data_IF_503889819452
#
_entry.id   IF_503889819452
#
_cell.length_a   1.000
_cell.length_b   1.000
_cell.length_c   1.000
_cell.angle_alpha   90.00
_cell.angle_beta   90.00
_cell.angle_gamma   90.00
#
_symmetry.space_group_name_H-M   'P 1'
#
loop_
_entity.id
_entity.type
_entity.pdbx_description
1 polymer ?
#
# COMPACT_ATOMS: atom_id res chain seq x y z
N UNK A 1 5.84 33.97 8.54
CA UNK A 1 5.85 33.19 7.27
C UNK A 1 6.34 33.78 6.22
N UNK A 2 7.66 33.25 5.41
CA UNK A 2 8.38 34.05 4.30
C UNK A 2 7.49 33.34 3.14
N UNK A 3 7.38 34.31 2.03
CA UNK A 3 6.41 33.22 0.44
C UNK A 3 7.26 32.18 0.19
N UNK A 4 8.31 32.05 0.48
CA UNK A 4 8.89 29.97 0.23
C UNK A 4 8.49 29.29 0.99
N UNK A 5 8.16 29.53 2.22
CA UNK A 5 7.60 28.43 3.38
C UNK A 5 5.84 28.45 3.22
N UNK A 6 5.06 29.81 2.56
CA UNK A 6 3.79 29.49 2.13
C UNK A 6 3.83 28.90 1.26
N UNK A 7 4.21 29.03 -0.38
CA UNK A 7 4.36 27.60 -1.09
C UNK A 7 4.76 26.06 -1.07
N UNK A 8 5.65 26.11 0.20
CA UNK A 8 6.04 25.16 0.25
C UNK A 8 4.89 24.08 1.02
N UNK A 9 4.06 24.93 2.22
CA UNK A 9 2.87 24.13 2.72
C UNK A 9 1.72 23.93 1.50
N UNK A 10 1.53 24.81 0.36
CA UNK A 10 0.25 24.96 -0.61
C UNK A 10 0.54 23.52 -0.99
N UNK A 11 2.11 23.63 -1.70
CA UNK A 11 2.35 22.67 -2.30
C UNK A 11 2.20 21.27 -1.54
N UNK A 12 3.12 21.17 -0.95
CA UNK A 12 2.55 19.65 0.24
C UNK A 12 1.61 19.23 0.79
N UNK A 13 0.68 20.49 1.19
CA UNK A 13 -0.70 19.92 1.37
C UNK A 13 -1.57 19.45 -0.21
N UNK A 14 -1.65 20.65 -1.40
CA UNK A 14 -2.10 19.78 -2.37
C UNK A 14 -1.76 18.61 -2.86
N UNK A 15 -0.32 18.61 -2.96
CA UNK A 15 0.23 17.39 -3.34
C UNK A 15 0.12 15.91 -2.51
N UNK A 16 -0.31 16.28 -0.96
CA UNK A 16 -1.05 14.89 0.19
C UNK A 16 -2.34 14.45 -0.26
N UNK A 17 -2.70 16.04 -0.42
CA UNK A 17 -4.49 15.24 -0.67
C UNK A 17 -4.57 14.50 -2.29
N UNK A 18 -4.10 14.67 -3.50
CA UNK A 18 -4.12 14.03 -4.41
C UNK A 18 -3.58 12.42 -4.36
N UNK A 19 -2.34 12.48 -3.56
CA UNK A 19 -1.56 11.17 -3.54
C UNK A 19 -2.71 10.27 -2.79
N UNK A 20 -3.12 11.20 -1.56
CA UNK A 20 -3.61 10.11 -0.43
C UNK A 20 -4.81 9.24 -0.85
N UNK A 21 -5.92 10.86 -1.46
CA UNK A 21 -7.24 10.18 -2.43
C UNK A 21 -6.98 9.03 -3.18
N UNK A 22 -5.64 8.90 -4.29
CA UNK A 22 -5.75 7.65 -4.94
C UNK A 22 -5.32 6.58 -4.27
N UNK A 23 -4.59 6.96 -3.02
CA UNK A 23 -4.25 5.44 -2.42
C UNK A 23 -5.48 4.70 -1.44
N UNK A 24 -5.56 5.74 -0.96
CA UNK A 24 -7.24 5.32 -0.23
C UNK A 24 -8.51 4.75 -1.22
N UNK A 25 -8.49 5.39 -2.72
CA UNK A 25 -9.45 4.55 -3.40
C UNK A 25 -8.84 3.30 -3.64
N UNK A 26 -7.68 2.83 -3.66
CA UNK A 26 -6.90 1.53 -3.87
C UNK A 26 -7.01 0.84 -2.68
N UNK A 27 -6.80 1.64 -1.77
CA UNK A 27 -6.92 0.47 -0.41
C UNK A 27 -8.83 0.22 -0.22
N UNK A 28 -9.84 1.24 -0.34
CA UNK A 28 -10.39 0.78 -0.33
C UNK A 28 -11.19 -0.42 -1.02
N UNK A 29 -10.21 -0.33 -2.31
CA UNK A 29 -11.17 -1.20 -3.59
C UNK A 29 -10.40 -2.63 -2.92
N UNK A 30 -8.97 -2.40 -2.28
CA UNK A 30 -8.29 -3.83 -2.01
C UNK A 30 -9.10 -4.42 -1.14
N UNK A 31 -10.16 -3.50 -0.11
CA UNK A 31 -11.05 -4.37 0.84
C UNK A 31 -12.03 -4.80 0.45
N UNK A 32 -12.75 -4.50 -1.08
CA UNK A 32 -14.03 -4.40 -1.00
C UNK A 32 -14.12 -6.43 -1.59
N UNK A 33 -12.48 -6.34 -2.53
CA UNK A 33 -11.91 -7.64 -3.26
C UNK A 33 -11.95 -8.53 -2.32
N UNK A 34 -11.10 -8.19 -1.22
CA UNK A 34 -11.09 -9.56 0.14
C UNK A 34 -12.30 -9.87 0.79
N UNK A 35 -13.38 -8.88 0.77
CA UNK A 35 -15.18 -9.02 1.07
C UNK A 35 -15.40 -9.67 -0.26
N UNK A 36 -15.11 -10.14 -1.06
CA UNK A 36 -16.02 -10.61 -2.35
C UNK A 36 -17.38 -10.15 -2.89
N UNK A 37 -17.04 -8.03 -3.07
CA UNK A 37 -18.05 -7.74 -3.33
C UNK A 37 -17.70 -7.39 -4.77
N UNK A 38 -16.86 -8.08 -5.46
CA UNK A 38 -16.75 -8.23 -6.70
C UNK A 38 -16.34 -8.93 -7.54
N UNK A 39 -17.07 -9.86 -8.46
CA UNK A 39 -16.88 -11.05 -9.28
C UNK A 39 -15.48 -10.43 -9.88
N UNK A 40 -14.25 -11.65 -10.74
CA UNK A 40 -13.30 -11.54 -10.48
C UNK A 40 -13.18 -12.26 -11.94
N UNK A 41 -13.00 -11.85 -12.95
CA UNK A 41 -12.69 -12.79 -14.26
C UNK A 41 -11.60 -13.95 -14.26
N UNK A 42 -11.60 -15.14 -14.27
CA UNK A 42 -10.64 -16.40 -13.78
C UNK A 42 -9.62 -15.93 -15.33
N UNK A 43 -10.10 -15.38 -16.33
CA UNK A 43 -8.59 -14.98 -17.70
C UNK A 43 -7.92 -14.21 -17.38
N UNK A 44 -8.03 -12.70 -16.23
CA UNK A 44 -7.31 -11.86 -16.73
C UNK A 44 -6.41 -11.62 -15.56
N UNK A 45 -4.83 -11.02 -15.95
CA UNK A 45 -3.62 -11.01 -15.25
C UNK A 45 -3.71 -10.71 -13.69
N UNK A 46 -4.93 -10.07 -13.57
CA UNK A 46 -5.37 -9.38 -12.29
C UNK A 46 -5.95 -10.94 -11.38
N UNK A 47 -6.36 -12.00 -12.09
CA UNK A 47 -6.82 -13.49 -10.89
C UNK A 47 -5.47 -13.37 -10.51
N UNK A 48 -4.34 -13.99 -10.24
CA UNK A 48 -3.64 -14.54 -9.79
C UNK A 48 -3.38 -13.57 -8.59
N UNK A 49 -3.10 -11.89 -9.14
CA UNK A 49 -3.51 -10.82 -7.79
C UNK A 49 -4.13 -10.93 -6.42
N UNK A 50 -5.71 -11.40 -7.35
CA UNK A 50 -6.23 -11.76 -6.45
C UNK A 50 -6.02 -12.73 -5.72
N UNK A 51 -6.25 -13.81 -5.98
CA UNK A 51 -5.75 -15.13 -5.52
C UNK A 51 -4.69 -14.97 -4.43
N UNK A 52 -3.42 -14.40 -4.53
CA UNK A 52 -2.35 -14.10 -3.75
C UNK A 52 -2.84 -13.18 -2.77
N UNK A 53 -3.47 -11.94 -2.65
CA UNK A 53 -3.80 -11.13 -2.01
C UNK A 53 -4.90 -10.57 -1.13
N UNK A 54 -6.15 -11.15 -1.93
CA UNK A 54 -7.31 -10.70 -1.94
C UNK A 54 -8.38 -12.04 -1.38
N UNK A 55 -7.76 -13.20 -2.05
CA UNK A 55 -8.88 -14.52 -1.79
C UNK A 55 -8.65 -15.41 -0.32
N UNK A 56 -10.10 -14.85 -0.15
CA UNK A 56 -10.65 -15.50 1.16
C UNK A 56 -11.72 -16.67 0.96
N UNK A 57 -12.43 -17.15 2.20
CA UNK A 57 -12.86 -18.41 1.86
C UNK A 57 -14.24 -17.97 1.80
N UNK A 58 -14.99 -17.17 2.24
CA UNK A 58 -15.94 -16.51 2.15
C UNK A 58 -15.86 -15.83 0.72
N UNK A 59 -15.30 -16.45 -0.07
CA UNK A 59 -15.91 -16.02 -2.09
C UNK A 59 -15.58 -17.24 -2.54
N UNK A 60 -15.82 -17.44 -3.66
CA UNK A 60 -15.90 -18.84 -5.10
C UNK A 60 -14.87 -19.49 -4.71
N UNK A 61 -15.77 -20.64 -4.63
CA UNK A 61 -15.04 -21.84 -4.38
C UNK A 61 -14.05 -21.92 -5.52
N UNK A 62 -12.74 -21.53 -5.67
CA UNK A 62 -11.58 -21.71 -6.67
C UNK A 62 -10.81 -23.20 -6.65
N UNK A 63 -10.50 -24.01 -7.72
CA UNK A 63 -10.13 -24.91 -7.95
C UNK A 63 -8.99 -24.92 -8.63
N UNK A 64 -8.21 -25.65 -8.29
CA UNK A 64 -6.31 -25.87 -8.87
C UNK A 64 -7.03 -25.77 -10.65
N UNK A 65 -7.74 -26.52 -10.32
CA UNK A 65 -8.65 -27.05 -12.18
C UNK A 65 -8.50 -25.77 -12.70
N UNK A 66 -8.93 -24.33 -12.31
CA UNK A 66 -9.48 -23.22 -12.93
C UNK A 66 -8.45 -22.49 -13.20
N UNK A 67 -7.25 -22.69 -12.79
CA UNK A 67 -5.77 -22.48 -12.72
C UNK A 67 -5.29 -22.84 -13.59
N UNK A 68 -5.19 -24.36 -13.51
CA UNK A 68 -4.00 -24.75 -14.73
C UNK A 68 -4.56 -24.96 -15.90
N UNK A 69 -6.04 -25.24 -16.00
CA UNK A 69 -6.39 -25.63 -17.08
C UNK A 69 -6.63 -23.68 -18.64
N UNK A 70 -7.09 -22.93 -17.54
CA UNK A 70 -7.30 -21.77 -18.53
C UNK A 70 -5.85 -21.15 -19.00
N UNK A 71 -4.64 -21.55 -18.29
CA UNK A 71 -3.26 -20.70 -18.28
C UNK A 71 -2.17 -21.39 -18.45
N UNK A 72 -2.16 -22.94 -18.52
CA UNK A 72 -0.72 -23.70 -18.41
C UNK A 72 -1.32 -24.23 -20.31
N UNK A 73 -0.37 -24.30 -20.82
CA UNK A 73 -0.32 -24.57 -21.99
C UNK A 73 0.59 -26.28 -21.68
N UNK A 74 -0.61 -27.28 -22.01
CA UNK A 74 -0.15 -28.45 -21.21
C UNK A 74 0.93 -29.17 -22.38
N UNK A 75 2.09 -28.93 -22.31
CA UNK A 75 3.21 -29.46 -23.03
C UNK A 75 2.99 -31.02 -23.27
N UNK A 76 2.37 -31.74 -22.35
CA UNK A 76 2.92 -33.48 -22.38
C UNK A 76 1.62 -33.93 -22.64
N UNK A 77 1.29 -35.21 -23.25
CA UNK A 77 0.61 -35.82 -23.96
C UNK A 77 -0.03 -36.84 -22.38
N UNK A 78 0.73 -36.77 -21.77
CA UNK A 78 1.28 -37.60 -20.78
C UNK A 78 1.14 -37.78 -18.91
N UNK A 79 0.18 -36.46 -18.66
CA UNK A 79 -0.08 -36.06 -17.12
C UNK A 79 -1.68 -36.89 -17.21
N UNK A 80 -1.76 -37.44 -15.85
CA UNK A 80 -3.02 -38.22 -15.33
C UNK A 80 -3.25 -37.33 -14.48
N UNK A 81 -4.31 -36.82 -15.32
CA UNK A 81 -5.32 -35.49 -14.02
C UNK A 81 -6.09 -35.65 -13.57
N UNK A 82 -6.23 -36.63 -13.27
CA UNK A 82 -6.55 -37.63 -11.73
C UNK A 82 -6.06 -37.04 -10.19
N UNK A 83 -4.24 -36.66 -10.45
CA UNK A 83 -3.53 -36.51 -9.50
C UNK A 83 -3.82 -35.13 -9.38
N UNK A 84 -4.43 -34.50 -9.94
CA UNK A 84 -4.50 -32.97 -9.75
C UNK A 84 -5.59 -32.69 -9.26
N UNK A 85 -6.75 -33.61 -9.34
CA UNK A 85 -7.98 -33.63 -8.75
C UNK A 85 -7.88 -33.91 -7.17
N UNK A 86 -7.03 -34.63 -6.69
CA UNK A 86 -6.66 -34.61 -5.27
C UNK A 86 -5.85 -33.74 -4.09
N UNK A 87 -5.30 -32.08 -4.76
CA UNK A 87 -4.96 -31.02 -4.93
C UNK A 87 -6.02 -30.28 -4.19
N UNK A 88 -6.27 -30.24 -2.74
CA UNK A 88 -7.51 -28.74 -2.68
C UNK A 88 -6.55 -28.04 -2.79
N UNK A 89 -7.34 -26.55 -3.25
CA UNK A 89 -6.97 -25.38 -3.42
C UNK A 89 -6.94 -24.84 -1.67
N UNK A 90 -6.34 -24.06 -1.15
CA UNK A 90 -6.58 -23.56 0.03
C UNK A 90 -7.30 -22.56 0.34
N UNK A 91 -8.32 -22.81 1.27
CA UNK A 91 -9.73 -21.61 1.76
C UNK A 91 -9.52 -20.59 1.82
N UNK A 92 -8.37 -20.07 2.00
CA UNK A 92 -8.10 -18.37 2.07
C UNK A 92 -6.51 -18.53 1.61
N UNK A 93 -6.02 -17.59 0.99
CA UNK A 93 -4.78 -17.17 1.12
C UNK A 93 -4.25 -17.08 1.86
N UNK A 94 -2.71 -17.32 2.56
CA UNK A 94 -2.31 -16.80 3.89
C UNK A 94 -1.95 -15.08 4.00
N UNK A 95 -1.58 -14.69 2.45
CA UNK A 95 -1.26 -13.45 2.50
C UNK A 95 -2.71 -12.54 2.22
N UNK A 96 -3.37 -13.26 2.54
CA UNK A 96 -4.76 -12.50 2.13
C UNK A 96 -5.15 -11.70 3.83
N UNK A 97 -5.28 -11.99 4.55
CA UNK A 97 -5.73 -12.10 5.80
C UNK A 97 -4.53 -10.31 6.34
N UNK A 98 -3.68 -11.01 6.09
CA UNK A 98 -1.80 -9.96 6.18
C UNK A 98 -2.23 -8.80 5.60
N UNK A 99 -2.38 -8.95 4.14
CA UNK A 99 -3.18 -7.41 3.20
C UNK A 99 -4.43 -6.91 3.32
N UNK A 100 -5.16 -7.71 3.82
CA UNK A 100 -6.48 -6.84 4.62
C UNK A 100 -5.94 -6.28 6.05
N UNK A 101 -5.60 -6.62 7.11
CA UNK A 101 -5.10 -6.02 7.82
C UNK A 101 -4.17 -4.47 7.78
N UNK A 102 -3.23 -4.81 6.50
CA UNK A 102 -1.86 -3.94 5.85
C UNK A 102 -3.41 -2.78 5.27
N UNK A 103 -4.31 -3.09 4.63
CA UNK A 103 -5.35 -2.18 3.84
C UNK A 103 -5.60 -1.36 4.84
N UNK A 104 -6.49 -1.89 5.99
CA UNK A 104 -7.14 -1.23 6.92
C UNK A 104 -6.20 -0.32 7.65
N UNK A 105 -5.32 -0.19 8.41
CA UNK A 105 -4.27 0.25 8.39
C UNK A 105 -4.24 1.63 7.87
N UNK A 106 -3.56 1.73 6.60
CA UNK A 106 -3.26 2.57 5.25
C UNK A 106 -4.81 3.07 5.40
N UNK A 107 -6.02 2.80 5.38
CA UNK A 107 -7.21 3.59 5.26
C UNK A 107 -7.40 4.39 6.40
N UNK A 108 -6.78 3.87 7.39
CA UNK A 108 -7.24 4.86 9.20
C UNK A 108 -5.83 5.93 8.93
N UNK A 109 -4.72 5.93 8.67
CA UNK A 109 -3.50 6.86 8.48
C UNK A 109 -4.02 7.25 7.14
N UNK A 110 -4.06 6.98 5.80
CA UNK A 110 -4.32 8.04 4.71
C UNK A 110 -5.33 9.38 5.25
N UNK A 111 -6.52 8.62 5.83
CA UNK A 111 -7.53 9.74 6.55
C UNK A 111 -7.38 10.74 7.85
N UNK A 112 -6.43 10.01 8.42
CA UNK A 112 -5.46 11.17 9.23
C UNK A 112 -4.30 11.95 8.64
N UNK A 113 -3.77 11.33 7.98
CA UNK A 113 -3.01 12.63 6.70
C UNK A 113 -4.04 13.29 5.66
N UNK A 114 -5.00 12.51 5.39
CA UNK A 114 -5.70 13.63 4.71
C UNK A 114 -6.45 14.77 5.22
N UNK A 115 -7.16 14.85 6.48
CA UNK A 115 -7.13 15.34 7.27
C UNK A 115 -5.98 16.53 7.92
N UNK A 116 -4.68 15.95 8.13
CA UNK A 116 -4.20 16.38 8.47
C UNK A 116 -3.31 17.66 7.31
N UNK A 117 -3.33 17.59 5.93
CA UNK A 117 -3.13 17.94 4.92
C UNK A 117 -3.73 19.29 4.46
N UNK A 118 -5.58 18.66 4.52
CA UNK A 118 -6.91 20.12 4.97
C UNK A 118 -6.25 21.06 6.07
N UNK A 119 -5.19 20.67 7.11
CA UNK A 119 -5.08 21.58 8.35
C UNK A 119 -3.88 22.10 7.92
N UNK A 120 -2.95 21.60 7.38
CA UNK A 120 -2.19 22.19 6.49
C UNK A 120 -2.21 23.42 6.37
N UNK A 121 -2.73 23.06 4.94
CA UNK A 121 -3.94 24.35 3.43
C UNK A 121 -4.57 25.34 4.85
N UNK A 122 -5.45 25.00 5.50
CA UNK A 122 -6.09 25.89 5.90
C UNK A 122 -5.45 26.99 6.83
N UNK A 123 -4.39 25.80 7.37
CA UNK A 123 -3.30 26.93 8.17
C UNK A 123 -2.45 28.17 8.07
N UNK A 124 -1.76 27.54 6.33
CA UNK A 124 -0.96 28.29 4.95
C UNK A 124 -1.95 29.36 4.56
N UNK A 125 -3.36 28.99 4.40
CA UNK A 125 -4.07 29.90 3.63
C UNK A 125 -4.50 30.88 4.48
N UNK A 126 -5.08 31.05 6.22
CA UNK A 126 -5.13 31.85 7.06
C UNK A 126 -4.19 32.62 7.71
N UNK A 127 -2.87 32.00 7.54
CA UNK A 127 -1.49 32.77 8.09
C UNK A 127 -1.23 32.69 9.49
N UNK A 128 -1.87 31.26 10.04
CA UNK A 128 -2.66 31.17 11.38
C UNK A 128 -1.03 31.17 12.25
N UNK A 129 -0.68 31.76 13.38
CA UNK A 129 0.44 32.58 13.80
C UNK A 129 0.72 31.59 15.51
N UNK A 130 1.79 31.72 15.96
CA UNK A 130 1.68 31.01 17.25
C UNK A 130 1.40 30.26 17.87
N UNK A 131 1.32 29.38 19.07
CA UNK A 131 0.35 28.57 19.36
C UNK A 131 -0.66 27.67 18.96
N UNK A 132 -1.36 28.41 17.95
CA UNK A 132 -2.22 27.57 16.85
C UNK A 132 -1.24 27.45 15.62
N UNK A 133 -0.20 27.75 15.37
CA UNK A 133 0.32 26.82 14.50
C UNK A 133 1.06 26.22 14.65
N UNK A 134 1.17 24.81 15.83
CA UNK A 134 1.94 24.05 16.30
C UNK A 134 0.20 22.98 15.78
N UNK A 135 -1.15 23.58 16.18
CA UNK A 135 -2.01 22.75 15.75
C UNK A 135 -2.40 22.59 14.34
N UNK A 136 -2.12 23.46 13.74
CA UNK A 136 -2.40 23.61 12.14
C UNK A 136 -1.48 22.77 11.28
N UNK A 137 -0.02 23.02 12.15
CA UNK A 137 0.99 22.67 10.90
C UNK A 137 1.96 21.03 11.31
N UNK A 138 1.79 21.24 12.74
CA UNK A 138 2.87 19.82 13.22
C UNK A 138 2.33 18.62 13.26
N UNK A 139 0.48 18.70 12.89
CA UNK A 139 0.11 17.30 12.54
C UNK A 139 0.58 16.24 11.23
N UNK A 140 0.52 17.16 10.47
CA UNK A 140 0.97 16.47 8.57
C UNK A 140 2.23 15.81 8.92
N UNK A 141 3.33 16.86 9.43
CA UNK A 141 4.59 15.88 9.25
C UNK A 141 4.88 14.84 10.70
N UNK A 142 4.31 14.77 11.83
CA UNK A 142 4.30 13.79 12.31
C UNK A 142 3.02 12.28 11.82
N UNK A 143 2.11 12.84 11.08
CA UNK A 143 1.56 11.49 10.34
C UNK A 143 2.35 10.79 9.48
N UNK A 144 2.90 11.77 8.48
CA UNK A 144 3.87 11.77 7.53
C UNK A 144 4.70 10.86 8.03
N UNK A 145 5.40 10.87 9.09
CA UNK A 145 6.87 10.00 9.29
C UNK A 145 6.11 8.77 9.86
N UNK A 146 5.27 8.58 10.41
CA UNK A 146 4.20 7.52 10.86
C UNK A 146 4.42 6.41 9.24
N UNK A 147 3.78 7.50 8.26
CA UNK A 147 3.56 6.73 6.96
C UNK A 147 4.95 6.03 6.18
N UNK A 148 6.01 7.27 6.41
CA UNK A 148 7.25 6.68 6.05
C UNK A 148 8.01 5.08 6.50
N UNK A 149 7.46 5.45 8.06
CA UNK A 149 8.00 3.68 8.11
C UNK A 149 7.52 2.98 8.32
N UNK A 150 5.65 3.33 7.92
CA UNK A 150 5.13 1.66 7.46
C UNK A 150 5.15 1.53 5.86
N UNK A 151 5.66 2.34 5.44
CA UNK A 151 5.64 2.04 3.67
C UNK A 151 7.09 1.43 3.65
N UNK A 152 8.22 1.65 4.73
CA UNK A 152 9.48 0.87 4.42
C UNK A 152 9.23 -0.33 5.16
N UNK A 153 8.36 -0.76 5.72
CA UNK A 153 7.67 -2.17 6.30
C UNK A 153 7.35 -2.91 5.10
N UNK A 154 6.05 -1.98 4.99
CA UNK A 154 5.37 -2.89 3.86
C UNK A 154 6.43 -3.25 2.95
N UNK A 155 7.20 -2.31 2.08
CA UNK A 155 8.12 -2.47 1.62
C UNK A 155 8.88 -4.06 1.61
N UNK A 156 9.62 -4.07 2.39
CA UNK A 156 10.25 -5.29 2.99
C UNK A 156 9.51 -6.57 3.11
N UNK A 157 8.05 -6.83 3.44
CA UNK A 157 6.94 -7.95 3.57
C UNK A 157 6.41 -7.92 1.69
N UNK A 158 6.43 -7.23 1.21
CA UNK A 158 6.15 -7.26 -0.19
C UNK A 158 7.51 -7.64 -0.66
N UNK A 159 8.59 -7.16 -0.81
CA UNK A 159 9.52 -7.76 -1.62
C UNK A 159 10.19 -9.19 -0.67
N UNK A 160 9.89 -9.83 0.19
CA UNK A 160 10.11 -11.27 0.47
C UNK A 160 9.18 -11.53 -0.14
N UNK A 161 8.01 -11.13 0.00
CA UNK A 161 7.05 -12.45 -1.33
C UNK A 161 7.42 -12.62 -2.13
N UNK A 162 8.27 -11.41 -3.05
CA UNK A 162 8.66 -12.04 -4.05
C UNK A 162 9.60 -13.32 -4.42
N UNK A 163 10.65 -13.36 -3.37
CA UNK A 163 11.12 -14.28 -3.10
C UNK A 163 10.55 -15.78 -2.93
N UNK A 164 9.44 -15.49 -2.41
CA UNK A 164 8.54 -16.87 -1.67
C UNK A 164 7.66 -17.00 -3.07
N UNK A 165 7.17 -16.10 -4.02
CA UNK A 165 6.63 -16.40 -4.74
C UNK A 165 7.03 -16.47 -6.34
N UNK A 166 8.12 -16.80 -6.43
CA UNK A 166 8.92 -17.61 -7.52
C UNK A 166 8.80 -19.02 -8.04
N UNK A 167 8.08 -18.81 -9.28
CA UNK A 167 7.38 -20.39 -9.67
C UNK A 167 5.88 -20.68 -9.00
N UNK A 168 5.66 -21.40 -9.68
CA UNK A 168 4.47 -22.21 -9.47
C UNK A 168 3.96 -22.68 -8.20
N UNK A 169 5.03 -23.56 -7.87
CA UNK A 169 4.89 -24.34 -6.52
C UNK A 169 5.26 -23.75 -5.38
N UNK A 170 5.97 -22.59 -5.54
CA UNK A 170 6.60 -21.93 -4.31
C UNK A 170 5.41 -20.98 -3.84
N UNK A 171 4.86 -20.95 -4.97
CA UNK A 171 3.55 -19.60 -5.41
C UNK A 171 2.34 -20.67 -4.11
N UNK A 172 2.36 -21.49 -4.39
CA UNK A 172 0.80 -22.25 -4.50
C UNK A 172 1.29 -22.46 -3.05
N UNK A 173 2.16 -22.88 -2.10
CA UNK A 173 3.05 -22.74 -0.92
C UNK A 173 2.51 -21.94 0.16
N UNK A 174 3.11 -20.56 -0.66
CA UNK A 174 2.77 -19.43 -0.31
C UNK A 174 1.85 -19.08 -0.24
N UNK A 175 0.63 -19.55 -0.87
CA UNK A 175 -0.67 -18.74 -0.53
C UNK A 175 -1.44 -20.14 0.57
N UNK A 176 -0.92 -21.20 0.77
CA UNK A 176 -1.06 -21.99 2.18
C UNK A 176 -1.37 -23.30 1.50
N UNK A 177 -1.38 -23.40 0.45
CA UNK A 177 -1.66 -25.21 -0.69
C UNK A 177 -1.19 -25.86 0.10
N UNK A 178 -1.79 -27.09 -0.13
CA UNK A 178 -1.40 -28.33 0.73
C UNK A 178 -0.82 -29.27 -0.60
N UNK A 179 -0.37 -29.94 -0.30
CA UNK A 179 0.01 -31.35 -0.99
C UNK A 179 0.86 -30.64 -2.38
N UNK A 180 1.36 -29.65 -2.10
CA UNK A 180 1.74 -29.41 -3.39
C UNK A 180 3.48 -29.73 -3.96
N UNK A 181 4.01 -30.81 -3.56
CA UNK A 181 4.78 -31.47 -3.67
C UNK A 181 4.43 -32.06 -5.29
N UNK A 182 2.86 -32.32 -5.53
CA UNK A 182 2.43 -33.14 -6.49
C UNK A 182 2.83 -31.87 -7.96
N UNK A 183 2.68 -31.19 -7.66
CA UNK A 183 3.35 -29.75 -8.60
C UNK A 183 4.76 -30.14 -9.17
N UNK A 184 5.61 -30.38 -8.47
CA UNK A 184 7.16 -30.94 -8.97
C UNK A 184 6.70 -32.40 -10.30
N UNK A 185 6.08 -33.31 -9.88
CA UNK A 185 5.88 -34.13 -10.83
C UNK A 185 5.23 -33.24 -12.10
N UNK A 186 4.24 -32.74 -12.26
CA UNK A 186 3.57 -32.30 -13.47
C UNK A 186 4.56 -31.02 -13.77
N UNK A 187 5.10 -31.60 -15.00
CA UNK A 187 6.01 -30.52 -15.45
C UNK A 187 5.45 -28.85 -16.23
N UNK A 188 5.02 -28.00 -15.22
CA UNK A 188 4.24 -27.32 -15.61
C UNK A 188 5.33 -26.27 -16.03
N UNK A 189 5.33 -26.11 -16.99
CA UNK A 189 6.03 -24.85 -17.84
C UNK A 189 5.02 -23.71 -17.42
N UNK A 190 5.29 -22.67 -16.76
CA UNK A 190 4.52 -21.34 -16.72
C UNK A 190 5.85 -20.51 -16.53
N UNK A 191 5.10 -19.28 -16.98
CA UNK A 191 6.74 -17.98 -17.08
C UNK A 191 6.49 -17.49 -15.59
N UNK A 192 7.41 -17.75 -14.87
CA UNK A 192 7.92 -17.72 -13.62
C UNK A 192 7.71 -15.81 -12.99
N UNK A 193 7.59 -14.80 -14.34
CA UNK A 193 7.29 -13.42 -14.14
C UNK A 193 5.94 -13.80 -13.38
N UNK A 194 5.00 -13.93 -14.11
CA UNK A 194 3.51 -14.20 -13.59
C UNK A 194 3.38 -14.52 -12.40
N UNK A 195 3.75 -15.38 -11.92
CA UNK A 195 3.79 -15.79 -9.89
C UNK A 195 4.40 -14.56 -9.38
N UNK A 196 5.19 -13.84 -9.96
CA UNK A 196 5.84 -12.95 -9.19
C UNK A 196 5.37 -11.45 -9.39
N UNK A 197 4.98 -11.13 -10.21
CA UNK A 197 4.13 -9.55 -10.69
C UNK A 197 3.22 -9.25 -9.62
N UNK A 198 2.45 -10.14 -9.37
CA UNK A 198 1.63 -9.61 -7.79
C UNK A 198 1.99 -8.96 -6.36
N UNK A 199 3.25 -9.32 -6.41
CA UNK A 199 3.82 -9.34 -5.20
C UNK A 199 4.92 -7.48 -5.49
N UNK A 200 5.44 -7.70 -6.93
CA UNK A 200 5.88 -6.25 -7.37
C UNK A 200 5.06 -5.40 -7.25
N UNK A 201 3.69 -5.28 -7.24
CA UNK A 201 2.64 -4.69 -7.94
C UNK A 201 2.33 -4.51 -6.83
N UNK A 202 2.15 -4.88 -5.25
CA UNK A 202 2.05 -4.62 -3.99
C UNK A 202 2.93 -4.01 -3.55
N UNK A 203 4.22 -4.49 -3.98
CA UNK A 203 5.54 -3.25 -3.41
C UNK A 203 5.63 -2.01 -3.78
N UNK A 204 5.39 -1.96 -5.17
CA UNK A 204 4.77 -0.59 -5.54
C UNK A 204 3.96 0.26 -5.25
N UNK A 205 2.68 -0.45 -5.10
CA UNK A 205 1.13 0.82 -4.63
C UNK A 205 1.55 1.24 -3.16
N UNK A 206 2.38 -0.11 -2.09
CA UNK A 206 2.39 0.81 -0.97
C UNK A 206 3.89 1.37 -0.57
N UNK A 207 4.34 1.30 -1.33
CA UNK A 207 5.89 2.46 -1.51
C UNK A 207 5.28 3.51 -2.05
N UNK A 208 4.22 3.40 -3.01
CA UNK A 208 3.67 4.66 -3.06
C UNK A 208 4.29 4.87 -4.67
N UNK A 209 5.12 4.19 -5.28
CA UNK A 209 6.38 4.80 -5.88
C UNK A 209 7.56 5.22 -5.23
N UNK A 210 8.83 4.65 -5.76
CA UNK A 210 10.05 5.22 -4.81
C UNK A 210 9.92 6.56 -4.90
N UNK A 211 9.70 7.29 -6.13
CA UNK A 211 9.70 8.54 -6.35
C UNK A 211 9.22 9.71 -5.75
N UNK A 212 7.26 9.16 -5.14
CA UNK A 212 6.40 10.21 -4.51
C UNK A 212 7.51 10.09 -2.66
N UNK A 213 7.58 8.64 -2.72
CA UNK A 213 7.79 8.42 -1.26
C UNK A 213 9.63 9.19 -1.01
N UNK A 214 10.08 9.47 -1.85
CA UNK A 214 11.43 10.98 -1.71
C UNK A 214 10.68 11.91 -1.91
N UNK A 215 10.02 12.33 -2.62
CA UNK A 215 9.06 13.67 -2.62
C UNK A 215 8.93 14.13 -0.62
N UNK A 216 7.73 12.90 -0.58
CA UNK A 216 7.37 13.15 0.63
C UNK A 216 8.49 13.13 1.71
N UNK A 217 9.45 12.34 1.58
CA UNK A 217 10.97 12.22 2.78
C UNK A 217 11.32 13.85 2.94
N UNK A 218 11.53 14.79 1.20
CA UNK A 218 11.79 16.54 0.83
C UNK A 218 10.97 17.04 1.74
N UNK A 219 9.48 16.80 1.79
CA UNK A 219 8.63 17.72 1.76
C UNK A 219 8.94 17.86 3.55
N UNK A 220 8.85 16.63 4.46
CA UNK A 220 8.83 16.83 5.48
C UNK A 220 9.76 17.76 6.32
N UNK A 221 10.94 17.59 5.81
CA UNK A 221 12.13 18.58 6.31
C UNK A 221 11.33 19.75 6.02
N UNK A 222 11.08 20.29 4.86
CA UNK A 222 10.73 21.63 4.47
C UNK A 222 9.56 22.34 5.21
N UNK A 223 8.45 21.42 5.34
CA UNK A 223 7.30 21.79 6.07
C UNK A 223 7.92 21.46 7.80
N UNK A 224 8.44 20.94 8.10
CA UNK A 224 8.86 20.94 9.73
C UNK A 224 9.63 22.08 9.73
N UNK A 225 10.73 22.80 8.88
CA UNK A 225 11.29 23.82 9.07
C UNK A 225 10.31 24.97 8.97
N UNK A 226 9.31 24.64 7.89
CA UNK A 226 8.07 26.20 8.08
C UNK A 226 7.19 25.90 9.49
N UNK A 227 7.02 25.30 9.78
CA UNK A 227 6.33 25.09 11.27
C UNK A 227 7.36 25.81 12.34
N UNK A 228 8.41 25.33 12.76
CA UNK A 228 9.11 25.88 13.49
C UNK A 228 9.49 27.71 13.43
N UNK A 229 9.21 27.58 12.20
CA UNK A 229 9.54 29.28 11.59
C UNK A 229 8.16 30.00 12.39
N UNK A 230 6.87 29.44 11.84
CA UNK A 230 5.93 30.01 12.04
C UNK A 230 5.70 30.08 13.77
N UNK A 231 6.40 29.19 14.53
CA UNK A 231 6.23 29.18 15.86
C UNK A 231 6.93 30.60 16.40
N UNK A 232 8.58 30.25 16.07
CA UNK A 232 9.46 31.15 16.78
C UNK A 232 9.21 33.15 16.19
N UNK A 233 8.33 33.14 15.47
CA UNK A 233 8.37 34.39 14.85
C UNK A 233 7.43 35.51 16.25
N UNK A 234 6.64 34.27 16.87
CA UNK A 234 5.85 35.02 17.87
C UNK A 234 6.72 35.29 19.17
N UNK A 235 7.44 34.80 19.09
CA UNK A 235 8.53 34.76 20.99
C UNK A 235 9.39 36.35 20.43
N UNK A 236 9.94 36.28 19.15
CA UNK A 236 10.88 37.49 18.67
C UNK A 236 9.40 38.66 19.17
N UNK A 237 8.72 38.72 18.20
CA UNK A 237 7.48 39.65 18.64
C UNK A 237 7.44 39.89 20.29
N UNK A 238 7.13 39.08 21.40
CA UNK A 238 6.70 39.03 22.68
C UNK A 238 7.86 39.86 23.35
N UNK A 239 8.85 39.31 23.39
CA UNK A 239 10.30 40.22 23.61
C UNK A 239 10.33 41.10 23.55
N UNK A 240 10.56 41.64 22.02
CA UNK A 240 9.93 43.42 21.95
C UNK A 240 9.32 43.74 22.94
N UNK A 241 8.33 43.60 22.66
CA UNK A 241 7.19 44.19 23.59
C UNK A 241 7.31 44.29 25.01
N UNK A 242 7.85 43.53 25.29
CA UNK A 242 7.79 43.64 26.73
C UNK A 242 9.37 44.82 27.17
N UNK A 243 10.63 44.60 26.28
CA UNK A 243 11.56 45.54 26.40
C UNK A 243 11.34 47.64 26.37
N UNK A 244 9.78 47.28 25.33
CA UNK A 244 9.26 48.95 25.70
C UNK A 244 8.49 49.71 26.62
N UNK A 245 8.27 48.41 27.82
CA UNK A 245 7.22 49.04 28.58
C UNK A 245 7.97 49.18 30.14
#
# INVERSE_FOLDING_TARGET
>A
MCCRDFAACMYASIFTIVQTIVHLSFCMWGTTLYKCNTEMDKTSFNYFWYLTYFYSDACTNVTLKDIVYDRIVLISNFIDVSEIDEVEFPRQSAYASRTYNILVLFIILDTLWLISAINLLIGACCRIKKMWALLWYFPWPTVLLIMLFLDAITFGLYAMDIYFTHGIKNWFYAIGGKHYAILDKVNIVYPEINTVVPSILMMFIFIRFIVIWLINLFLFFRINQASINAFQEFDDQESLASRNV
#
